data_IF_228545680138
#
_entry.id   IF_228545680138
#
_cell.length_a   1.000
_cell.length_b   1.000
_cell.length_c   1.000
_cell.angle_alpha   90.00
_cell.angle_beta   90.00
_cell.angle_gamma   90.00
#
_symmetry.space_group_name_H-M   'P 1'
#
loop_
_entity.id
_entity.type
_entity.pdbx_description
1 polymer ?
#
# COMPACT_ATOMS: atom_id res chain seq x y z
N UNK A 1 17.59 -8.16 -20.61
CA UNK A 1 17.58 -7.12 -18.78
C UNK A 1 16.40 -8.05 -18.02
N UNK A 2 16.61 -8.29 -17.00
CA UNK A 2 15.42 -9.53 -15.98
C UNK A 2 13.83 -8.65 -16.14
N UNK A 3 12.91 -9.17 -16.95
CA UNK A 3 11.33 -8.33 -16.69
C UNK A 3 10.84 -8.80 -15.23
N UNK A 4 11.41 -9.34 -14.46
CA UNK A 4 11.17 -10.07 -13.55
C UNK A 4 10.45 -8.90 -12.32
N UNK A 5 8.90 -9.25 -11.95
CA UNK A 5 8.21 -8.62 -11.19
C UNK A 5 8.48 -8.90 -9.96
N UNK A 6 8.94 -8.21 -8.32
CA UNK A 6 8.73 -8.34 -7.67
C UNK A 6 7.79 -6.73 -7.09
N UNK A 7 7.59 -7.82 -5.48
CA UNK A 7 6.88 -6.76 -4.29
C UNK A 7 7.96 -5.72 -3.89
N UNK A 8 7.97 -4.78 -3.74
CA UNK A 8 8.55 -3.56 -2.98
C UNK A 8 8.38 -2.59 -1.67
N UNK A 9 8.74 -2.57 -1.12
CA UNK A 9 8.13 -1.63 0.53
C UNK A 9 9.42 -0.50 0.11
N UNK A 10 8.25 0.23 0.37
CA UNK A 10 9.06 2.01 0.50
C UNK A 10 9.13 2.72 2.51
N UNK A 11 9.71 3.43 2.46
CA UNK A 11 10.19 3.38 4.10
C UNK A 11 8.96 3.77 4.26
N UNK A 12 7.94 4.43 3.78
CA UNK A 12 6.40 5.13 4.39
C UNK A 12 5.68 3.58 4.71
N UNK A 13 6.22 2.33 4.50
CA UNK A 13 5.05 1.19 4.53
C UNK A 13 4.22 0.58 3.52
N UNK A 14 4.44 1.68 2.28
CA UNK A 14 3.56 0.93 1.32
C UNK A 14 4.16 -0.07 0.48
N UNK A 15 3.15 -1.21 -0.05
CA UNK A 15 3.89 -2.11 -0.98
C UNK A 15 3.37 -2.03 -2.67
N UNK A 16 3.78 -2.04 -3.41
CA UNK A 16 3.78 -2.10 -4.74
C UNK A 16 4.46 -3.70 -5.51
N UNK A 17 3.97 -3.48 -6.50
CA UNK A 17 5.03 -4.60 -7.72
C UNK A 17 5.38 -3.54 -8.93
N UNK A 18 6.43 -3.91 -9.36
CA UNK A 18 6.95 -3.48 -10.21
C UNK A 18 8.49 -4.45 -10.68
N UNK A 19 8.75 -3.94 -11.52
CA UNK A 19 9.66 -4.81 -12.31
C UNK A 19 11.30 -4.30 -11.64
N UNK A 20 12.25 -5.06 -11.64
CA UNK A 20 13.76 -4.76 -11.13
C UNK A 20 14.41 -3.65 -12.05
N UNK A 21 14.14 -4.14 -13.64
CA UNK A 21 14.57 -3.32 -14.36
C UNK A 21 14.18 -2.01 -13.94
N UNK A 22 12.68 -1.82 -13.76
CA UNK A 22 12.04 -0.40 -13.68
C UNK A 22 12.52 0.50 -12.77
N UNK A 23 13.28 -0.18 -11.63
CA UNK A 23 13.88 0.28 -10.69
C UNK A 23 15.25 0.78 -10.59
N UNK A 24 16.13 -0.40 -11.45
CA UNK A 24 17.67 -0.49 -11.53
C UNK A 24 17.96 0.37 -12.78
N UNK A 25 17.02 1.27 -13.56
CA UNK A 25 17.48 1.47 -14.64
C UNK A 25 17.54 3.05 -14.57
N UNK A 26 19.28 3.44 -14.75
CA UNK A 26 19.32 4.86 -13.91
C UNK A 26 18.55 5.79 -15.12
N UNK A 27 17.66 6.03 -16.02
CA UNK A 27 17.26 6.34 -17.43
C UNK A 27 15.57 7.10 -16.54
N UNK A 28 14.94 5.81 -16.15
CA UNK A 28 13.37 6.24 -15.59
C UNK A 28 13.90 5.62 -14.03
N UNK A 29 14.18 5.80 -12.59
CA UNK A 29 14.40 6.01 -12.16
C UNK A 29 12.55 5.63 -11.06
N UNK A 30 11.89 4.74 -11.08
CA UNK A 30 10.78 5.03 -10.31
C UNK A 30 10.28 4.54 -9.43
N UNK A 31 9.88 6.12 -8.24
CA UNK A 31 9.68 5.43 -7.17
C UNK A 31 8.44 4.55 -6.64
N UNK A 32 7.83 4.83 -5.26
CA UNK A 32 6.76 4.33 -4.87
C UNK A 32 5.49 5.00 -5.58
N UNK A 33 5.09 4.53 -6.09
CA UNK A 33 3.47 4.90 -6.88
C UNK A 33 2.57 5.68 -6.08
N UNK A 34 2.81 4.91 -4.71
CA UNK A 34 1.47 5.63 -3.25
C UNK A 34 2.02 6.63 -3.20
N UNK A 35 3.42 7.27 -3.33
CA UNK A 35 3.71 8.18 -2.30
C UNK A 35 4.10 9.25 -3.62
N UNK A 36 3.92 8.33 -4.62
CA UNK A 36 3.62 9.75 -6.24
C UNK A 36 2.48 9.98 -5.99
N UNK A 37 0.90 9.88 -6.05
CA UNK A 37 -0.28 9.75 -5.34
C UNK A 37 -0.87 9.51 -6.86
N UNK A 38 -0.01 8.53 -7.51
CA UNK A 38 -0.55 7.52 -8.99
C UNK A 38 -1.49 6.40 -8.23
N UNK A 39 -1.20 5.65 -7.10
CA UNK A 39 -2.07 4.61 -6.76
C UNK A 39 -2.33 5.10 -4.95
N UNK A 40 -3.53 4.64 -4.42
CA UNK A 40 -4.28 4.70 -3.66
C UNK A 40 -4.13 3.78 -2.42
N UNK A 41 -3.18 3.65 -1.79
CA UNK A 41 -3.05 1.64 -1.14
C UNK A 41 -4.78 2.08 -0.17
N UNK A 42 -5.40 1.97 -0.55
CA UNK A 42 -7.00 1.64 -0.03
C UNK A 42 -7.05 0.82 1.31
N UNK A 43 -6.41 1.77 2.24
CA UNK A 43 -5.99 1.40 3.80
C UNK A 43 -7.77 0.81 3.88
N UNK A 44 -8.24 -0.83 3.55
CA UNK A 44 -9.70 -1.22 4.44
C UNK A 44 -9.00 -0.76 5.91
N UNK A 45 -9.77 0.21 6.14
CA UNK A 45 -10.74 0.24 7.29
C UNK A 45 -11.73 -0.94 7.19
N UNK A 46 -10.79 -2.10 8.04
CA UNK A 46 -12.03 -3.74 8.69
C UNK A 46 -12.32 -2.90 9.25
N UNK A 47 -13.55 -2.11 9.43
CA UNK A 47 -14.70 -1.68 10.47
C UNK A 47 -14.69 -2.70 11.15
N UNK A 48 -13.36 -3.12 12.17
CA UNK A 48 -13.52 -3.86 13.48
C UNK A 48 -14.87 -2.82 14.17
N UNK A 49 -16.04 -3.90 13.88
CA UNK A 49 -17.01 -3.80 14.80
C UNK A 49 -16.86 -3.42 16.01
N UNK A 50 -16.68 -2.74 16.39
CA UNK A 50 -16.42 -1.89 17.64
C UNK A 50 -17.96 -1.64 18.26
N UNK A 51 -18.27 -2.30 19.04
CA UNK A 51 -20.12 -2.76 19.29
C UNK A 51 -20.44 -1.47 20.19
N UNK A 52 -20.73 -0.31 19.82
CA UNK A 52 -21.28 0.65 20.64
C UNK A 52 -21.52 -0.39 22.27
N UNK A 53 -20.98 -0.01 23.06
CA UNK A 53 -21.22 -0.19 24.48
C UNK A 53 -22.10 0.74 25.08
N UNK A 54 -23.59 0.72 24.11
CA UNK A 54 -24.48 2.08 24.65
C UNK A 54 -25.99 0.83 24.86
N UNK A 55 -25.74 -0.26 24.50
CA UNK A 55 -27.10 -0.96 24.82
C UNK A 55 -27.15 -1.27 26.27
N UNK A 56 -25.98 -1.20 27.19
CA UNK A 56 -26.53 -1.62 28.63
C UNK A 56 -27.29 -0.45 29.82
N UNK A 57 -28.48 0.05 29.14
CA UNK A 57 -29.39 0.70 29.64
C UNK A 57 -30.89 0.34 29.10
N UNK A 58 -30.79 -0.99 29.26
CA UNK A 58 -32.46 -1.45 29.25
C UNK A 58 -32.30 -3.33 30.07
N UNK A 59 -32.31 -3.08 31.24
CA UNK A 59 -32.91 -3.98 31.85
C UNK A 59 -32.47 -3.69 32.99
#
# INVERSE_FOLDING_TARGET
GSNRKVWWLCPDGHVWRTAISNRTNAKKRTGCPVCAGNVSQKHRHLSFSSQTESERRRA
#
